data_IF_042010054785
#
_entry.id   IF_042010054785
#
_cell.length_a   1.000
_cell.length_b   1.000
_cell.length_c   1.000
_cell.angle_alpha   90.00
_cell.angle_beta   90.00
_cell.angle_gamma   90.00
#
_symmetry.space_group_name_H-M   'P 1'
#
loop_
_entity.id
_entity.type
_entity.pdbx_description
1 polymer ?
#
# COMPACT_ATOMS: atom_id res chain seq x y z
N UNK A 1 2.49 17.62 -3.49
CA UNK A 1 3.91 16.78 -4.22
C UNK A 1 4.28 16.23 -3.12
N UNK A 2 5.08 16.14 -2.12
CA UNK A 2 5.70 15.95 -0.73
C UNK A 2 4.94 14.65 -0.24
N UNK A 3 4.02 15.02 -0.20
CA UNK A 3 2.72 12.96 0.46
C UNK A 3 2.91 12.56 -0.82
N UNK A 4 3.28 12.54 -1.97
CA UNK A 4 3.28 11.94 -3.47
C UNK A 4 4.40 10.75 -2.82
N UNK A 5 5.69 12.09 -2.91
CA UNK A 5 6.66 11.55 -2.47
C UNK A 5 7.05 10.37 -1.29
N UNK A 6 6.49 10.56 -0.01
CA UNK A 6 6.18 9.79 0.94
C UNK A 6 5.74 8.34 0.21
N UNK A 7 4.52 8.76 0.17
CA UNK A 7 3.96 7.34 -0.07
C UNK A 7 3.94 6.46 -1.32
N UNK A 8 5.10 6.87 -2.62
CA UNK A 8 6.43 6.24 -2.95
C UNK A 8 7.27 5.59 -2.43
N UNK A 9 8.04 5.99 -1.86
CA UNK A 9 9.23 5.90 -0.99
C UNK A 9 8.68 4.52 -0.09
N UNK A 10 7.19 4.80 1.29
CA UNK A 10 7.03 3.74 1.72
C UNK A 10 6.32 2.67 1.09
N UNK A 11 5.85 2.46 -0.16
CA UNK A 11 5.40 1.86 -1.61
C UNK A 11 6.34 0.89 -1.26
N UNK A 12 8.13 1.52 -1.65
CA UNK A 12 8.84 0.50 -2.31
C UNK A 12 9.21 0.16 -1.12
N UNK A 13 9.71 0.76 0.29
CA UNK A 13 10.02 0.07 1.31
C UNK A 13 9.09 -1.13 1.65
N UNK A 14 7.99 -1.23 1.55
CA UNK A 14 6.81 -2.71 1.60
C UNK A 14 7.21 -3.70 0.59
N UNK A 15 7.62 -3.08 -0.15
CA UNK A 15 7.85 -3.80 -1.62
C UNK A 15 9.01 -4.62 -1.54
N UNK A 16 10.34 -4.19 -1.12
CA UNK A 16 11.38 -4.70 -0.94
C UNK A 16 11.54 -5.51 0.32
N UNK A 17 11.01 -5.47 1.40
CA UNK A 17 10.51 -6.25 2.75
C UNK A 17 9.80 -7.30 2.65
N UNK A 18 8.70 -7.27 1.99
CA UNK A 18 7.58 -8.05 1.37
C UNK A 18 8.65 -8.89 0.69
N UNK A 19 9.51 -8.91 -0.22
CA UNK A 19 10.33 -9.34 -1.24
C UNK A 19 11.36 -10.13 -0.68
N UNK A 20 12.01 -9.60 0.53
CA UNK A 20 12.96 -10.13 1.23
C UNK A 20 11.89 -11.73 1.95
N UNK A 21 10.99 -11.14 2.54
CA UNK A 21 10.36 -12.21 3.22
C UNK A 21 9.91 -13.40 2.33
N UNK A 22 9.24 -12.93 0.86
CA UNK A 22 9.17 -13.93 0.28
C UNK A 22 10.40 -14.91 -0.15
N UNK A 23 11.20 -14.12 -0.54
CA UNK A 23 12.73 -15.29 -1.21
C UNK A 23 13.09 -15.61 -0.07
N UNK A 24 13.15 -15.31 1.43
CA UNK A 24 13.22 -16.26 2.54
C UNK A 24 12.41 -17.53 2.32
N UNK A 25 11.57 -17.58 2.10
CA UNK A 25 10.22 -18.59 2.41
C UNK A 25 10.44 -19.65 1.16
N UNK A 26 11.09 -19.24 -0.15
CA UNK A 26 11.29 -19.74 -0.90
C UNK A 26 13.01 -20.57 -1.20
N UNK A 27 13.68 -19.58 -0.67
CA UNK A 27 15.10 -20.45 -0.11
C UNK A 27 15.39 -21.16 0.90
N UNK A 28 14.47 -20.40 2.01
CA UNK A 28 15.07 -21.57 3.14
C UNK A 28 14.10 -22.48 3.93
N UNK A 29 12.53 -22.42 3.24
CA UNK A 29 11.47 -23.51 3.46
C UNK A 29 11.03 -23.94 2.35
N UNK A 30 10.57 -25.41 2.49
CA UNK A 30 9.62 -25.94 1.62
C UNK A 30 8.22 -25.48 1.28
N UNK A 31 8.20 -24.83 1.98
CA UNK A 31 6.53 -23.80 2.17
C UNK A 31 6.37 -23.14 0.68
N UNK A 32 5.44 -22.80 0.33
CA UNK A 32 5.27 -21.00 -0.50
C UNK A 32 4.94 -20.33 0.26
N UNK A 33 5.44 -18.82 -0.21
CA UNK A 33 5.07 -17.60 0.65
C UNK A 33 3.56 -17.32 0.79
N UNK A 34 3.53 -17.24 2.22
CA UNK A 34 2.14 -17.25 2.88
C UNK A 34 1.00 -15.96 1.98
N UNK A 35 -0.07 -16.04 1.74
CA UNK A 35 -0.74 -15.38 1.17
C UNK A 35 -0.75 -13.81 1.23
N UNK A 36 -0.99 -13.68 2.48
CA UNK A 36 -1.08 -12.27 3.39
C UNK A 36 0.22 -11.25 2.90
N UNK A 37 1.48 -11.89 2.75
CA UNK A 37 2.43 -10.83 2.42
C UNK A 37 3.11 -10.46 0.80
N UNK A 38 2.07 -11.90 -0.12
CA UNK A 38 1.82 -11.93 -1.37
C UNK A 38 1.02 -10.34 -1.56
N UNK A 39 -0.29 -10.54 -0.67
CA UNK A 39 -1.37 -9.32 -0.77
C UNK A 39 -0.34 -7.97 0.15
N UNK A 40 0.55 -8.35 0.68
CA UNK A 40 1.21 -6.51 0.40
C UNK A 40 1.31 -6.10 -0.89
N UNK A 41 2.34 -6.83 -1.41
CA UNK A 41 3.38 -6.55 -2.92
C UNK A 41 1.96 -6.03 -3.75
N UNK A 42 0.96 -6.74 -3.88
CA UNK A 42 0.04 -6.41 -4.35
C UNK A 42 -0.61 -4.69 -4.49
N UNK A 43 -0.44 -4.69 -2.86
CA UNK A 43 -1.04 -3.27 -2.17
C UNK A 43 0.11 -2.37 -2.85
N UNK A 44 1.37 -2.73 -2.70
CA UNK A 44 2.64 -1.63 -3.37
C UNK A 44 2.99 -1.55 -4.81
N UNK A 45 2.70 -2.65 -5.10
CA UNK A 45 2.39 -2.63 -6.49
C UNK A 45 1.38 -1.29 -7.47
N UNK A 46 0.31 -1.82 -6.61
CA UNK A 46 -0.99 -1.17 -7.33
C UNK A 46 -0.85 0.66 -6.64
N UNK A 47 -0.14 0.72 -5.70
CA UNK A 47 0.01 2.22 -4.95
C UNK A 47 1.27 2.90 -6.00
N UNK A 48 2.06 2.19 -6.36
CA UNK A 48 3.31 2.86 -7.28
C UNK A 48 2.29 3.02 -8.64
N UNK A 49 1.60 2.25 -9.27
CA UNK A 49 0.97 2.42 -10.27
C UNK A 49 -0.05 3.39 -10.06
N UNK A 50 -0.58 3.33 -9.07
CA UNK A 50 -1.72 4.48 -8.54
C UNK A 50 -1.16 5.98 -9.01
N UNK A 51 -0.26 6.07 -8.30
CA UNK A 51 0.92 7.38 -7.84
C UNK A 51 0.95 7.86 -9.27
N UNK A 52 1.50 6.93 -10.39
CA UNK A 52 2.26 6.79 -11.69
C UNK A 52 1.08 7.32 -12.51
N UNK A 53 -0.28 6.82 -12.44
CA UNK A 53 -1.47 7.60 -13.19
C UNK A 53 -2.05 8.79 -12.89
N UNK A 54 -1.88 8.88 -11.48
CA UNK A 54 -2.50 10.66 -11.33
C UNK A 54 -1.22 11.39 -11.47
N UNK A 55 -0.22 11.19 -11.58
CA UNK A 55 1.05 12.25 -12.07
C UNK A 55 1.50 12.28 -13.29
N UNK A 56 1.20 11.40 -13.86
CA UNK A 56 1.61 10.74 -15.64
C UNK A 56 0.71 11.11 -16.16
N UNK A 57 -0.42 10.30 -16.41
CA UNK A 57 -1.56 10.76 -17.04
C UNK A 57 -2.18 11.61 -17.74
N UNK A 58 -2.42 13.02 -16.74
CA UNK A 58 -3.02 14.00 -16.95
C UNK A 58 -2.18 14.93 -17.69
N UNK A 59 -0.70 14.70 -17.99
CA UNK A 59 0.31 15.41 -18.55
C UNK A 59 -0.46 14.80 -20.14
N UNK A 60 -0.70 13.42 -20.15
CA UNK A 60 -0.56 12.80 -21.76
C UNK A 60 -2.17 12.95 -22.58
N UNK A 61 -3.18 13.02 -21.49
CA UNK A 61 -4.50 12.45 -21.09
C UNK A 61 -5.15 13.72 -20.41
N UNK A 62 -6.02 14.69 -21.19
CA UNK A 62 -7.07 15.17 -20.23
C UNK A 62 -7.98 14.59 -19.78
N UNK A 63 -8.66 13.02 -20.03
CA UNK A 63 -9.41 12.33 -19.62
C UNK A 63 -9.08 12.12 -18.50
N UNK A 64 -8.33 11.92 -18.23
CA UNK A 64 -8.05 11.11 -16.34
C UNK A 64 -7.80 12.89 -15.40
N UNK A 65 -7.97 13.73 -15.64
CA UNK A 65 -8.33 14.47 -15.05
C UNK A 65 -9.71 14.95 -14.15
N UNK A 66 -10.50 13.52 -14.48
CA UNK A 66 -12.05 13.38 -13.92
C UNK A 66 -11.70 13.40 -12.26
N UNK A 67 -12.67 14.16 -11.29
CA UNK A 67 -12.30 14.22 -9.71
C UNK A 67 -12.50 12.69 -9.32
N UNK A 68 -13.88 12.36 -9.84
CA UNK A 68 -14.32 10.66 -9.78
C UNK A 68 -13.27 9.88 -10.13
N UNK A 69 -12.88 9.63 -10.71
CA UNK A 69 -11.47 8.52 -10.74
C UNK A 69 -10.24 8.86 -10.21
N UNK A 70 -9.80 9.87 -9.74
CA UNK A 70 -9.15 10.69 -8.68
C UNK A 70 -9.64 10.36 -7.19
N UNK A 71 -10.60 9.75 -6.89
CA UNK A 71 -11.02 9.50 -5.64
C UNK A 71 -11.25 8.02 -5.64
N UNK A 72 -11.57 7.93 -7.03
CA UNK A 72 -11.63 5.76 -6.51
C UNK A 72 -10.45 5.01 -6.75
N UNK A 73 -9.42 6.24 -6.85
CA UNK A 73 -7.93 5.66 -7.05
C UNK A 73 -7.52 5.25 -5.84
N UNK A 74 -7.88 6.74 -5.30
CA UNK A 74 -7.40 7.10 -3.90
C UNK A 74 -7.91 6.12 -2.86
N UNK A 75 -9.40 5.99 -2.67
CA UNK A 75 -9.81 5.19 -1.94
C UNK A 75 -9.55 3.64 -1.98
N UNK A 76 -9.48 3.18 -3.46
CA UNK A 76 -9.11 1.73 -3.06
C UNK A 76 -7.70 1.29 -2.82
N UNK A 77 -6.92 2.41 -3.06
CA UNK A 77 -5.52 2.32 -2.06
C UNK A 77 -5.86 2.25 -1.04
N UNK A 78 -6.38 3.33 0.11
CA UNK A 78 -7.12 3.05 1.10
C UNK A 78 -7.38 1.69 2.14
N UNK A 79 -8.14 1.23 1.05
CA UNK A 79 -8.79 -0.17 1.24
C UNK A 79 -7.79 -1.08 1.22
N UNK A 80 -6.99 -1.49 0.08
CA UNK A 80 -6.13 -2.10 -0.43
C UNK A 80 -5.10 -2.01 1.50
N UNK A 81 -4.35 -1.17 1.37
CA UNK A 81 -3.68 -0.55 2.68
C UNK A 81 -3.83 -1.60 3.82
N UNK A 82 -5.37 -0.66 3.95
CA UNK A 82 -5.90 -1.23 5.26
C UNK A 82 -6.25 -2.69 5.54
N UNK A 83 -6.71 -3.71 4.19
CA UNK A 83 -7.06 -5.02 4.61
C UNK A 83 -5.81 -5.75 4.37
N UNK A 84 -4.66 -5.22 3.93
CA UNK A 84 -3.17 -6.37 3.49
C UNK A 84 -2.94 -5.70 5.30
N UNK A 85 -2.70 -4.59 5.32
CA UNK A 85 -2.04 -4.20 6.86
C UNK A 85 -2.82 -5.27 7.79
N UNK A 86 -4.25 -5.48 7.57
CA UNK A 86 -4.81 -6.27 8.53
C UNK A 86 -4.63 -7.79 8.62
N UNK A 87 -4.94 -8.13 7.40
CA UNK A 87 -4.40 -9.74 7.49
C UNK A 87 -3.06 -10.09 7.90
N UNK A 88 -1.83 -9.13 7.51
CA UNK A 88 -0.87 -9.45 7.81
C UNK A 88 -0.71 -9.58 9.40
N UNK A 89 -1.19 -8.15 9.97
CA UNK A 89 -1.30 -8.57 11.71
C UNK A 89 -1.71 -9.22 12.13
N UNK A 90 -2.92 -10.29 11.50
CA UNK A 90 -3.28 -11.61 12.26
C UNK A 90 -2.83 -12.34 12.11
N UNK A 91 -2.11 -12.77 10.91
CA UNK A 91 -1.31 -14.03 10.54
C UNK A 91 -0.09 -13.96 11.45
N UNK A 92 0.52 -12.70 11.90
CA UNK A 92 1.97 -12.55 12.97
C UNK A 92 1.03 -12.58 14.12
N UNK A 93 -0.06 -12.27 14.31
CA UNK A 93 -0.61 -12.56 16.19
C UNK A 93 -0.88 -14.26 16.50
N UNK A 94 -0.99 -14.86 15.16
CA UNK A 94 -1.33 -16.06 15.42
C UNK A 94 0.33 -17.39 15.73
N UNK A 95 1.27 -16.53 15.40
CA UNK A 95 2.36 -17.01 15.44
C UNK A 95 3.37 -17.28 16.89
N UNK A 96 3.25 -18.28 17.76
CA UNK A 96 4.02 -18.72 18.95
C UNK A 96 4.91 -18.14 19.02
N UNK A 97 5.94 -18.04 18.27
CA UNK A 97 7.53 -17.37 18.32
C UNK A 97 7.91 -16.49 16.50
N UNK A 98 7.66 -15.47 16.95
CA UNK A 98 8.40 -14.83 15.91
C UNK A 98 9.67 -14.32 16.11
N UNK A 99 10.45 -15.01 15.72
CA UNK A 99 12.15 -14.64 16.01
C UNK A 99 12.87 -14.54 15.25
N UNK A 100 13.82 -13.42 14.88
CA UNK A 100 14.39 -13.02 14.03
C UNK A 100 14.24 -12.49 12.61
N UNK A 101 15.34 -11.93 11.57
CA UNK A 101 15.15 -10.83 11.04
C UNK A 101 13.71 -10.92 10.14
N UNK A 102 13.42 -11.74 9.63
CA UNK A 102 12.39 -12.19 8.75
C UNK A 102 11.07 -11.70 9.46
N UNK A 103 11.18 -11.86 10.62
CA UNK A 103 9.56 -11.72 11.81
C UNK A 103 10.03 -10.60 11.63
N UNK A 104 10.95 -9.41 11.98
CA UNK A 104 10.75 -8.09 12.31
C UNK A 104 10.69 -7.17 10.87
N UNK A 105 11.28 -8.04 10.33
CA UNK A 105 10.63 -7.15 8.35
C UNK A 105 8.86 -7.26 8.16
N UNK A 106 8.53 -8.44 8.67
CA UNK A 106 7.38 -9.04 8.17
C UNK A 106 6.21 -7.77 9.45
N UNK A 107 7.02 -7.30 10.59
CA UNK A 107 6.60 -6.84 11.65
C UNK A 107 6.58 -4.98 11.18
N UNK A 108 7.48 -4.60 10.76
CA UNK A 108 7.88 -3.49 9.67
C UNK A 108 7.02 -3.45 8.51
N UNK A 109 7.07 -4.15 7.90
CA UNK A 109 5.61 -3.91 6.80
C UNK A 109 4.03 -4.06 7.88
N UNK A 110 3.89 -4.57 8.10
CA UNK A 110 2.36 -4.12 9.24
C UNK A 110 2.60 -2.79 9.63
N UNK A 111 3.46 -2.20 10.28
CA UNK A 111 3.23 -0.94 10.39
C UNK A 111 3.23 0.22 9.37
N UNK A 112 4.06 -0.08 8.19
CA UNK A 112 3.91 0.79 7.13
C UNK A 112 2.93 0.58 6.27
N UNK A 113 1.95 -0.37 6.90
CA UNK A 113 1.05 -0.45 5.90
C UNK A 113 -0.50 0.16 6.52
N UNK A 114 -0.17 0.86 7.42
CA UNK A 114 -1.05 1.51 8.42
C UNK A 114 -0.59 2.81 8.30
N UNK A 115 0.56 2.92 8.36
CA UNK A 115 1.37 4.44 8.26
C UNK A 115 0.70 4.79 6.24
N UNK A 116 0.36 3.85 5.64
CA UNK A 116 0.49 4.11 4.17
C UNK A 116 -0.97 4.41 4.07
N UNK A 117 -1.76 3.36 4.98
CA UNK A 117 -3.01 3.40 4.85
C UNK A 117 -4.01 5.17 5.65
N UNK A 118 -3.04 5.59 6.54
CA UNK A 118 -3.35 7.13 7.18
C UNK A 118 -2.67 8.13 6.19
N UNK A 119 -1.76 7.83 5.14
CA UNK A 119 -0.89 8.74 4.11
C UNK A 119 -2.20 8.87 3.14
N UNK A 120 -2.87 7.77 2.61
CA UNK A 120 -4.17 7.75 1.27
C UNK A 120 -5.23 8.12 2.16
N UNK A 121 -4.91 8.13 3.61
CA UNK A 121 -6.35 8.67 4.02
C UNK A 121 -6.53 10.71 4.08
N UNK A 122 -4.95 11.03 4.23
CA UNK A 122 -4.68 12.33 4.08
C UNK A 122 -4.92 12.62 2.74
N UNK A 123 -4.81 12.20 1.68
CA UNK A 123 -5.19 12.92 0.59
C UNK A 123 -6.55 12.68 0.18
N UNK A 124 -7.04 11.86 0.58
CA UNK A 124 -8.41 11.23 -0.06
C UNK A 124 -9.33 12.17 0.40
N UNK A 125 -9.05 12.41 2.06
CA UNK A 125 -10.43 13.06 2.67
C UNK A 125 -10.09 14.80 2.36
N UNK A 126 -9.28 15.26 1.78
CA UNK A 126 -9.26 16.84 1.10
C UNK A 126 -9.91 16.96 -0.56
N UNK A 127 -9.43 15.56 -1.23
CA UNK A 127 -10.22 15.62 -2.13
C UNK A 127 -11.46 15.37 -2.40
N UNK A 128 -12.23 14.68 -1.56
CA UNK A 128 -13.58 14.51 -1.24
C UNK A 128 -14.22 15.39 -0.88
N UNK A 129 -13.85 16.57 0.13
CA UNK A 129 -14.24 17.66 0.59
C UNK A 129 -14.19 18.77 -0.56
N UNK A 130 -13.19 18.87 -1.34
CA UNK A 130 -13.63 19.79 -2.53
C UNK A 130 -14.30 19.27 -3.31
N UNK A 131 -14.80 18.19 -4.26
CA UNK A 131 -15.71 17.52 -5.02
C UNK A 131 -17.04 17.71 -4.17
N UNK A 132 -17.23 17.97 -2.36
CA UNK A 132 -18.96 17.98 -2.28
C UNK A 132 -18.63 19.39 -1.93
N UNK A 133 -18.00 20.42 -2.19
CA UNK A 133 -18.48 21.66 -1.91
C UNK A 133 -18.04 22.22 -3.27
N UNK A 134 -17.48 21.68 -4.19
CA UNK A 134 -17.38 22.43 -5.26
C UNK A 134 -18.71 21.70 -6.31
N UNK A 135 -19.32 20.63 -6.11
CA UNK A 135 -20.12 19.92 -6.82
C UNK A 135 -22.13 20.81 -6.33
N UNK A 136 -21.66 22.08 -5.29
CA UNK A 136 -22.90 22.38 -4.83
C UNK A 136 -23.50 23.91 -5.59
#
# INVERSE_FOLDING_TARGET
LAVRGIQVLFSLTVMILSAYVANWYNTSTIIASPPHVNAMLVSAIFSLLSVALLELLPKFVPFFSNPYLHLAIESANALFWLGSGVALAVFLGRLLSCRGGVCAAAQADAVFAYVMFVAWLGTLVPLAMGIVKGGG
#
